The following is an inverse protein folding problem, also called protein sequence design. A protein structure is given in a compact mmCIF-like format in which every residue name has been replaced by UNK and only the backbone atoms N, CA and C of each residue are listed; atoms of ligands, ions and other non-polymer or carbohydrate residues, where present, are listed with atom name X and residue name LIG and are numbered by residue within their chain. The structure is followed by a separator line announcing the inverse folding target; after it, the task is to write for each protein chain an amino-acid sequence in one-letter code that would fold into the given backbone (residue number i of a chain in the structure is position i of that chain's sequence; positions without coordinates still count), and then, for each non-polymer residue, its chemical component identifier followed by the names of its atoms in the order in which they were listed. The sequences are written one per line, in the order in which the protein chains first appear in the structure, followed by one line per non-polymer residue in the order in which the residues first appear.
data_IF_348819295109
#
_entry.id   IF_348819295109
#
_cell.length_a   1.000
_cell.length_b   1.000
_cell.length_c   1.000
_cell.angle_alpha   90.00
_cell.angle_beta   90.00
_cell.angle_gamma   90.00
#
_symmetry.space_group_name_H-M   'P 1'
#
loop_
_entity.id
_entity.type
_entity.pdbx_description
1 polymer ?
#
# COMPACT_ATOMS: atom_id res chain seq x y z
N UNK A 1 15.98 5.05 1.36
CA UNK A 1 15.13 5.01 0.51
C UNK A 1 13.61 5.36 0.99
N UNK A 2 12.84 5.81 -0.21
CA UNK A 2 11.52 6.01 0.07
C UNK A 2 10.36 4.41 0.14
N UNK A 3 9.55 4.60 0.21
CA UNK A 3 8.65 3.20 0.28
C UNK A 3 7.12 3.99 0.54
N UNK A 4 5.85 3.71 -0.37
CA UNK A 4 4.79 3.51 0.10
C UNK A 4 4.66 2.78 0.97
N UNK A 5 3.89 2.89 2.12
CA UNK A 5 3.40 1.87 3.12
C UNK A 5 1.74 1.77 3.59
N UNK A 6 1.09 0.78 3.89
CA UNK A 6 -0.06 0.81 4.13
C UNK A 6 -0.35 -0.50 5.02
N UNK A 7 -0.93 -0.56 5.92
CA UNK A 7 -1.17 -1.23 6.90
C UNK A 7 -2.71 -1.60 7.07
N UNK A 8 -2.79 -2.81 6.69
CA UNK A 8 -4.31 -2.89 6.74
C UNK A 8 -5.24 -3.41 7.61
N UNK A 9 -6.38 -2.62 8.27
CA UNK A 9 -6.95 -2.84 9.26
C UNK A 9 -8.72 -3.48 8.77
N UNK A 10 -8.98 -4.44 9.15
CA UNK A 10 -10.31 -5.20 8.13
C UNK A 10 -11.55 -4.07 9.04
N UNK A 11 -11.38 -3.68 10.57
CA UNK A 11 -12.48 -3.36 10.90
C UNK A 11 -12.73 -1.90 11.10
N UNK A 12 -11.60 -0.96 9.66
CA UNK A 12 -11.38 0.28 9.68
C UNK A 12 -12.04 0.79 8.41
N UNK A 13 -13.04 1.86 8.48
CA UNK A 13 -13.66 2.11 7.34
C UNK A 13 -12.49 2.86 6.20
N UNK A 14 -11.67 3.30 7.00
CA UNK A 14 -10.43 3.87 5.88
C UNK A 14 -9.18 3.43 5.99
N UNK A 15 -7.84 2.76 5.48
CA UNK A 15 -6.80 3.02 5.57
C UNK A 15 -5.72 4.13 5.12
N UNK A 16 -5.02 4.25 6.45
CA UNK A 16 -3.66 5.15 5.97
C UNK A 16 -2.53 4.97 5.48
N UNK A 17 -2.74 5.88 4.42
CA UNK A 17 -1.23 5.67 3.30
C UNK A 17 0.07 6.77 3.84
N UNK A 18 1.02 5.87 4.14
CA UNK A 18 2.24 6.84 4.33
C UNK A 18 3.02 5.92 3.32
N UNK A 19 4.36 7.60 3.15
CA UNK A 19 5.55 7.23 2.96
C UNK A 19 6.48 7.48 3.98
N UNK A 20 7.36 6.08 3.74
CA UNK A 20 8.38 5.70 5.07
C UNK A 20 9.35 6.25 4.30
N UNK A 21 10.25 6.81 4.50
CA UNK A 21 12.27 6.90 4.43
C UNK A 21 12.67 6.02 5.30
N UNK A 22 13.43 4.43 4.80
CA UNK A 22 13.93 4.14 5.35
C UNK A 22 15.43 3.70 6.26
N UNK A 23 15.83 5.20 5.60
CA UNK A 23 17.05 5.25 5.88
C UNK A 23 16.40 6.78 7.47
N UNK A 24 15.75 7.12 7.71
CA UNK A 24 15.64 8.68 8.51
C UNK A 24 14.78 7.95 9.30
N UNK A 25 13.57 7.03 9.04
CA UNK A 25 12.32 6.31 9.55
C UNK A 25 11.37 7.82 9.46
N UNK A 26 11.93 8.58 8.82
CA UNK A 26 10.45 9.73 8.87
C UNK A 26 9.05 8.93 8.15
N UNK A 27 8.20 9.36 8.38
CA UNK A 27 6.52 8.47 8.17
C UNK A 27 6.03 9.88 8.18
N UNK A 28 5.52 9.76 6.72
CA UNK A 28 4.61 11.16 6.44
C UNK A 28 2.74 10.45 5.76
N UNK A 29 1.98 10.98 6.43
CA UNK A 29 0.90 10.15 6.15
C UNK A 29 0.18 11.12 4.65
N UNK A 30 0.17 10.47 3.44
CA UNK A 30 -0.20 11.35 2.27
C UNK A 30 -1.26 10.64 1.86
N UNK A 31 -2.62 10.15 2.33
CA UNK A 31 -3.33 9.92 2.16
C UNK A 31 -4.51 8.77 2.96
N UNK A 32 -6.28 8.87 2.87
CA UNK A 32 -6.56 7.94 3.49
C UNK A 32 -7.43 7.78 2.50
N UNK A 33 -7.84 6.45 2.57
CA UNK A 33 -8.68 5.81 1.41
C UNK A 33 -9.10 4.54 2.04
N UNK A 34 -10.46 4.20 1.08
CA UNK A 34 -11.34 2.59 1.76
C UNK A 34 -10.09 1.98 0.92
N UNK A 35 -10.85 0.65 1.68
CA UNK A 35 -9.79 -0.48 0.81
C UNK A 35 -10.52 -0.87 -1.06
N UNK A 36 -11.73 -0.33 -0.85
CA UNK A 36 -12.23 -0.28 -2.88
C UNK A 36 -11.40 0.48 -3.28
N UNK A 37 -10.93 1.27 -2.97
CA UNK A 37 -10.05 2.76 -3.77
C UNK A 37 -8.46 2.50 -3.81
N UNK A 38 -7.97 1.90 -2.29
CA UNK A 38 -6.91 1.35 -2.28
C UNK A 38 -6.06 1.46 -3.41
N UNK A 39 -6.21 -0.14 -4.01
CA UNK A 39 -5.09 0.37 -5.28
C UNK A 39 -5.26 1.18 -6.24
N UNK A 40 -6.11 1.96 -6.61
CA UNK A 40 -6.05 2.95 -7.45
C UNK A 40 -5.58 4.25 -6.52
N UNK A 41 -5.67 4.53 -5.59
CA UNK A 41 -5.16 5.98 -4.52
C UNK A 41 -3.55 5.42 -4.82
N UNK A 42 -3.06 4.01 -4.26
CA UNK A 42 -1.62 3.60 -4.02
C UNK A 42 -0.98 3.72 -5.18
N UNK A 43 -1.68 3.75 -6.69
CA UNK A 43 -1.20 3.57 -8.23
C UNK A 43 -0.31 5.29 -8.39
N UNK A 44 -1.97 5.81 -7.61
CA UNK A 44 -1.26 7.82 -8.07
C UNK A 44 -0.64 8.01 -7.24
N UNK A 45 -0.61 7.82 -5.81
CA UNK A 45 1.09 7.88 -5.14
C UNK A 45 1.90 7.65 -5.41
N UNK A 46 2.43 6.35 -6.38
CA UNK A 46 3.81 6.03 -6.39
C UNK A 46 3.66 6.55 -7.76
N UNK A 47 3.00 7.16 -8.48
CA UNK A 47 3.53 8.13 -9.61
C UNK A 47 3.51 9.25 -9.87
N UNK A 48 3.16 9.73 -8.40
CA UNK A 48 3.18 11.27 -8.11
C UNK A 48 4.42 11.64 -7.17
N UNK A 49 4.90 11.00 -6.45
CA UNK A 49 6.04 10.88 -5.78
C UNK A 49 6.87 9.95 -6.32
N UNK A 50 7.19 9.38 -7.33
CA UNK A 50 8.52 9.01 -7.83
C UNK A 50 8.48 7.46 -6.94
N UNK A 51 7.84 6.77 -6.49
CA UNK A 51 8.20 6.04 -5.43
C UNK A 51 7.58 4.72 -5.70
N UNK A 52 8.28 3.46 -6.19
CA UNK A 52 7.54 2.10 -7.12
C UNK A 52 7.74 1.36 -6.11
N UNK A 53 7.92 1.47 -4.68
CA UNK A 53 8.21 0.31 -3.94
C UNK A 53 7.11 -0.12 -2.82
N UNK A 54 6.61 -1.04 -2.75
CA UNK A 54 5.22 -0.40 -1.77
C UNK A 54 5.11 -2.00 -0.82
N UNK A 55 4.76 -1.37 0.64
CA UNK A 55 4.69 -2.45 1.37
C UNK A 55 3.04 -2.58 1.62
N UNK A 56 2.63 -3.89 1.65
CA UNK A 56 1.22 -3.67 2.35
C UNK A 56 1.59 -4.97 3.59
N UNK A 57 1.17 -4.47 4.71
CA UNK A 57 1.04 -4.84 6.15
C UNK A 57 -0.38 -5.28 6.48
N UNK A 58 -0.75 -6.79 7.05
CA UNK A 58 -2.00 -7.27 7.30
C UNK A 58 -0.87 -7.08 8.84
N UNK A 59 -2.12 -7.16 9.79
CA UNK A 59 -2.18 -7.23 11.39
C UNK A 59 -2.45 -7.87 11.41
N UNK A 60 -3.15 -9.24 10.89
CA UNK A 60 -3.66 -10.52 11.23
C UNK A 60 -3.94 -11.28 10.11
N UNK A 61 -4.08 -12.77 10.11
CA UNK A 61 -4.09 -13.18 9.52
C UNK A 61 -4.80 -13.31 8.24
N UNK A 62 -6.05 -12.71 8.50
CA UNK A 62 -6.41 -11.84 7.61
C UNK A 62 -6.23 -10.59 6.36
N UNK A 63 -5.96 -9.96 7.08
CA UNK A 63 -5.07 -8.38 6.89
C UNK A 63 -3.89 -8.96 5.89
N UNK A 64 -3.35 -10.22 5.55
CA UNK A 64 -2.39 -10.63 4.95
C UNK A 64 -3.24 -11.48 4.25
N UNK A 65 -4.02 -12.13 3.73
CA UNK A 65 -4.79 -12.81 2.86
C UNK A 65 -5.66 -11.37 1.93
N UNK A 66 -6.08 -10.53 2.82
CA UNK A 66 -6.79 -9.18 1.69
C UNK A 66 -5.48 -8.55 0.88
N UNK A 67 -4.15 -8.41 2.02
CA UNK A 67 -2.93 -7.76 1.15
C UNK A 67 -2.56 -8.92 -0.61
N UNK A 68 -2.50 -10.11 -0.44
CA UNK A 68 -2.52 -10.56 -1.83
C UNK A 68 -3.28 -10.58 -2.30
N UNK A 69 -5.18 -10.37 -2.12
CA UNK A 69 -6.17 -10.20 -2.94
C UNK A 69 -5.98 -8.93 -3.62
N UNK A 70 -5.40 -7.94 -2.46
CA UNK A 70 -5.13 -6.42 -3.41
C UNK A 70 -4.18 -6.54 -4.19
N UNK A 71 -3.07 -6.84 -3.86
CA UNK A 71 -1.89 -7.36 -4.81
C UNK A 71 -2.47 -7.60 -6.44
N UNK A 72 -2.93 -8.48 -6.14
CA UNK A 72 -3.54 -9.70 -7.48
C UNK A 72 -4.52 -8.86 -8.50
N UNK A 73 -5.61 -8.19 -7.54
CA UNK A 73 -6.47 -7.42 -8.18
C UNK A 73 -5.89 -5.86 -9.16
N UNK A 74 -4.74 -5.63 -8.09
CA UNK A 74 -4.04 -4.65 -8.69
C UNK A 74 -3.10 -4.85 -10.24
N UNK A 75 -2.65 -5.61 -9.92
CA UNK A 75 -1.89 -6.14 -10.87
C UNK A 75 -3.05 -6.33 -12.05
N UNK A 76 -4.44 -6.89 -12.66
CA UNK A 76 -5.01 -7.07 -13.39
C UNK A 76 -5.38 -5.85 -13.49
N UNK A 77 -5.80 -5.11 -12.91
CA UNK A 77 -6.92 -3.42 -13.30
C UNK A 77 -5.94 -2.34 -13.25
N UNK A 78 -4.91 -2.27 -12.79
CA UNK A 78 -4.26 -0.59 -12.69
C UNK A 78 -2.49 -0.94 -12.85
N UNK A 79 -2.74 -2.33 -13.28
CA UNK A 79 -0.59 -2.25 -14.19
C UNK A 79 0.39 -2.05 -12.99
N UNK A 80 0.21 -2.85 -11.80
CA UNK A 80 1.54 -2.86 -10.83
C UNK A 80 2.72 -3.74 -11.58
N UNK A 81 2.81 -3.57 -13.09
CA UNK A 81 3.93 -4.45 -13.37
C UNK A 81 5.07 -3.75 -12.44
N UNK A 82 5.49 -2.23 -12.86
CA UNK A 82 6.64 -1.81 -12.37
C UNK A 82 6.65 -1.17 -11.42
N UNK A 83 5.86 -1.41 -10.39
CA UNK A 83 5.49 -1.38 -8.57
C UNK A 83 5.82 -2.87 -7.69
N UNK A 84 7.18 -2.44 -7.14
CA UNK A 84 7.48 -3.54 -6.38
C UNK A 84 6.81 -3.79 -5.17
N UNK A 85 6.16 -4.73 -4.61
CA UNK A 85 5.09 -5.09 -3.87
C UNK A 85 5.69 -5.87 -2.76
N UNK A 86 6.19 -5.61 -1.48
CA UNK A 86 6.27 -6.73 -0.26
C UNK A 86 4.82 -6.90 0.41
N UNK A 87 4.49 -8.15 0.86
CA UNK A 87 3.28 -8.39 1.62
C UNK A 87 4.17 -8.73 2.84
N UNK A 88 3.89 -7.93 3.85
CA UNK A 88 4.51 -8.45 4.80
C UNK A 88 3.10 -9.09 6.18
N UNK A 89 3.43 -9.98 6.55
CA UNK A 89 2.56 -10.71 7.00
C UNK A 89 2.93 -11.05 8.56
#
# INVERSE_FOLDING_TARGET
MKRVYCELHMFDLHQSIYVVDTDTGEKECVAMTTMEELPEVISAICDAKKVYKVFLAGNSVYGAAVSEDILAYSNRHYNWNNIEVEVIK
#
